data_IF_731266407765
#
_entry.id   IF_731266407765
#
_cell.length_a   1.000
_cell.length_b   1.000
_cell.length_c   1.000
_cell.angle_alpha   90.00
_cell.angle_beta   90.00
_cell.angle_gamma   90.00
#
_symmetry.space_group_name_H-M   'P 1'
#
loop_
_entity.id
_entity.type
_entity.pdbx_description
1 polymer ?
#
# COMPACT_ATOMS: atom_id res chain seq x y z
N UNK A 1 12.06 -39.97 -36.26
CA UNK A 1 12.59 -39.74 -35.09
C UNK A 1 12.08 -38.59 -34.21
N UNK A 2 11.26 -39.16 -33.85
CA UNK A 2 9.75 -38.08 -32.92
C UNK A 2 10.90 -38.30 -31.43
N UNK A 3 11.79 -37.23 -30.86
CA UNK A 3 11.82 -37.24 -29.23
C UNK A 3 10.74 -36.90 -28.59
N UNK A 4 9.79 -37.70 -28.41
CA UNK A 4 9.03 -37.68 -27.40
C UNK A 4 9.53 -37.27 -25.58
N UNK A 5 9.73 -35.77 -25.98
CA UNK A 5 9.92 -35.31 -24.79
C UNK A 5 8.88 -35.67 -22.97
N UNK A 6 9.91 -36.90 -22.33
CA UNK A 6 8.74 -37.52 -21.63
C UNK A 6 8.25 -36.68 -20.74
N UNK A 7 6.78 -36.63 -20.77
CA UNK A 7 6.06 -35.79 -19.91
C UNK A 7 6.48 -35.22 -18.30
N UNK A 8 6.62 -36.66 -17.75
CA UNK A 8 7.24 -35.98 -16.56
C UNK A 8 8.49 -34.97 -16.47
N UNK A 9 9.74 -34.98 -17.44
CA UNK A 9 10.35 -33.87 -18.04
C UNK A 9 10.68 -32.37 -18.13
N UNK A 10 9.11 -32.97 -18.85
CA UNK A 10 8.78 -30.63 -19.04
C UNK A 10 8.26 -30.78 -17.32
N UNK A 11 7.41 -31.27 -16.72
CA UNK A 11 7.08 -30.89 -15.68
C UNK A 11 7.68 -30.86 -14.60
N UNK A 12 9.05 -31.91 -14.07
CA UNK A 12 9.77 -31.20 -13.59
C UNK A 12 10.80 -30.07 -13.35
N UNK A 13 10.75 -29.55 -14.98
CA UNK A 13 11.51 -28.21 -15.41
C UNK A 13 10.82 -27.06 -14.91
N UNK A 14 9.26 -27.30 -14.63
CA UNK A 14 8.30 -26.28 -14.76
C UNK A 14 8.04 -26.23 -13.01
N UNK A 15 8.28 -27.11 -12.11
CA UNK A 15 8.31 -27.45 -10.95
C UNK A 15 9.49 -26.33 -10.19
N UNK A 16 10.47 -26.93 -11.02
CA UNK A 16 12.00 -25.73 -10.37
C UNK A 16 11.83 -25.01 -10.84
N UNK A 17 11.33 -24.23 -11.85
CA UNK A 17 11.32 -22.88 -12.36
C UNK A 17 10.49 -22.39 -11.30
N UNK A 18 9.03 -22.79 -11.07
CA UNK A 18 8.26 -22.11 -9.84
C UNK A 18 8.76 -22.17 -8.77
N UNK A 19 9.39 -23.47 -8.19
CA UNK A 19 10.81 -23.14 -6.82
C UNK A 19 11.22 -22.09 -6.89
N UNK A 20 11.91 -21.71 -7.73
CA UNK A 20 13.37 -20.67 -8.15
C UNK A 20 12.24 -19.29 -8.11
N UNK A 21 11.12 -19.05 -8.61
CA UNK A 21 10.42 -17.63 -8.30
C UNK A 21 11.22 -17.18 -6.94
N UNK A 22 12.08 -16.17 -6.87
CA UNK A 22 12.18 -15.22 -5.74
C UNK A 22 10.74 -14.78 -5.20
N UNK A 23 10.34 -14.74 -4.13
CA UNK A 23 9.39 -14.49 -3.54
C UNK A 23 9.42 -13.28 -3.24
N UNK A 24 9.00 -12.25 -4.23
CA UNK A 24 8.88 -11.07 -3.96
C UNK A 24 8.36 -10.48 -2.98
N UNK A 25 9.43 -9.67 -2.33
CA UNK A 25 8.83 -8.78 -1.43
C UNK A 25 7.88 -9.18 -0.55
N UNK A 26 7.15 -9.81 0.73
CA UNK A 26 6.37 -9.93 1.33
C UNK A 26 5.17 -8.59 1.25
N UNK A 27 4.23 -8.80 0.30
CA UNK A 27 3.58 -7.25 -0.32
C UNK A 27 2.84 -6.21 1.16
N UNK A 28 3.72 -5.47 1.87
CA UNK A 28 3.60 -4.95 3.01
C UNK A 28 1.83 -4.91 3.09
N UNK A 29 1.20 -4.39 4.28
CA UNK A 29 -0.24 -4.37 5.00
C UNK A 29 -0.73 -3.26 3.26
N UNK A 30 0.05 -1.97 2.72
CA UNK A 30 0.02 -0.84 2.14
C UNK A 30 -0.19 -1.34 1.07
N UNK A 31 0.57 -1.68 0.33
CA UNK A 31 0.71 -2.24 -1.18
C UNK A 31 -0.16 -3.61 -1.20
N UNK A 32 -0.38 -4.21 -0.54
CA UNK A 32 -1.51 -5.32 -1.03
C UNK A 32 -2.79 -4.61 -1.14
N UNK A 33 -3.03 -3.75 0.27
CA UNK A 33 -4.19 -2.77 0.03
C UNK A 33 -4.48 -2.03 -1.35
N UNK A 34 -3.29 -1.63 -1.40
CA UNK A 34 -3.20 -0.80 -2.63
C UNK A 34 -3.26 -1.53 -3.87
N UNK A 35 -2.97 -2.77 -4.74
CA UNK A 35 -3.14 -3.43 -5.53
C UNK A 35 -4.82 -3.86 -5.38
N UNK A 36 -5.08 -4.48 -4.29
CA UNK A 36 -6.43 -4.90 -4.47
C UNK A 36 -7.80 -3.25 -4.56
N UNK A 37 -7.25 -2.16 -4.46
CA UNK A 37 -7.76 -1.00 -4.28
C UNK A 37 -7.86 -0.80 -6.36
N UNK A 38 -6.71 -1.29 -6.54
CA UNK A 38 -6.35 -1.12 -8.37
C UNK A 38 -6.68 -2.33 -8.88
N UNK A 39 -6.93 -3.26 -8.68
CA UNK A 39 -7.61 -4.80 -9.60
C UNK A 39 -9.07 -4.39 -9.65
N UNK A 40 -9.83 -3.66 -8.13
CA UNK A 40 -11.27 -3.43 -8.34
C UNK A 40 -11.22 -1.83 -8.43
N UNK A 41 -10.41 -1.47 -9.24
CA UNK A 41 -10.68 -0.17 -9.60
C UNK A 41 -12.24 0.29 -9.78
N UNK A 42 -13.23 1.75 -9.27
CA UNK A 42 -13.84 2.12 -9.28
C UNK A 42 -14.00 3.40 -9.41
N UNK A 43 -14.08 4.04 -10.12
CA UNK A 43 -14.25 5.86 -10.30
C UNK A 43 -14.52 6.38 -8.98
N UNK A 44 -13.68 7.23 -7.89
CA UNK A 44 -14.44 7.65 -6.72
C UNK A 44 -13.72 6.41 -6.00
N UNK A 45 -13.27 5.71 -6.41
CA UNK A 45 -12.66 4.60 -4.58
C UNK A 45 -11.29 5.24 -4.30
N UNK A 46 -10.82 5.08 -3.31
CA UNK A 46 -9.66 5.45 -2.36
C UNK A 46 -8.76 4.43 -2.68
N UNK A 47 -7.13 5.31 -2.93
CA UNK A 47 -6.07 4.21 -3.56
C UNK A 47 -5.15 4.82 -2.24
N UNK A 48 -4.65 3.90 -1.55
CA UNK A 48 -4.01 3.89 -0.29
C UNK A 48 -2.43 4.16 -1.38
N UNK A 49 -1.70 5.37 -0.70
CA UNK A 49 -0.43 5.43 -0.91
C UNK A 49 1.16 4.82 -0.36
N UNK A 50 1.61 4.17 -0.63
CA UNK A 50 3.05 3.80 -0.13
C UNK A 50 4.39 4.15 -0.58
N UNK A 51 5.13 4.22 0.53
CA UNK A 51 6.59 4.73 0.65
C UNK A 51 7.14 3.36 -0.04
N UNK A 52 8.61 3.70 -0.10
CA UNK A 52 9.26 3.03 -1.12
C UNK A 52 9.87 1.58 0.23
N UNK A 53 9.47 1.66 1.37
CA UNK A 53 9.72 0.65 2.17
C UNK A 53 8.15 -0.42 2.61
N UNK A 54 7.02 -0.01 1.92
CA UNK A 54 5.58 -0.73 1.74
C UNK A 54 4.77 -0.16 2.56
N UNK A 55 5.39 1.09 3.56
CA UNK A 55 4.80 1.49 4.97
C UNK A 55 3.65 2.59 4.26
N UNK A 56 2.54 2.94 4.78
CA UNK A 56 1.63 4.29 4.29
C UNK A 56 2.04 5.20 4.30
N UNK A 57 1.73 6.10 3.69
CA UNK A 57 2.34 7.66 3.45
C UNK A 57 2.00 8.01 4.84
N UNK A 58 2.44 8.86 5.55
CA UNK A 58 1.48 9.53 6.75
C UNK A 58 0.85 10.88 6.62
N UNK A 59 0.97 11.01 4.94
CA UNK A 59 -0.10 12.06 4.20
C UNK A 59 -0.83 11.03 3.21
N UNK A 60 -1.87 11.23 3.31
CA UNK A 60 -3.04 10.21 2.42
C UNK A 60 -3.66 11.06 1.99
N UNK A 61 -3.78 10.82 0.66
CA UNK A 61 -4.62 12.02 -0.41
C UNK A 61 -5.59 10.97 -1.19
N UNK A 62 -6.81 11.38 -1.03
CA UNK A 62 -8.15 10.89 -1.66
C UNK A 62 -8.23 11.81 -3.03
N UNK A 63 -7.47 11.60 -4.36
CA UNK A 63 -7.65 11.99 -5.75
C UNK A 63 -8.84 12.99 -5.73
N UNK A 64 -9.99 11.93 -6.02
CA UNK A 64 -11.24 12.26 -6.61
C UNK A 64 -12.11 13.56 -5.45
N UNK A 65 -11.79 13.38 -4.29
CA UNK A 65 -12.65 14.01 -3.45
C UNK A 65 -11.38 15.28 -2.97
N UNK A 66 -10.68 15.74 -3.62
CA UNK A 66 -9.25 16.47 -3.29
C UNK A 66 -9.05 16.77 -1.67
N UNK A 67 -9.25 15.60 -0.89
CA UNK A 67 -9.01 15.95 0.19
C UNK A 67 -7.81 14.73 0.81
N UNK A 68 -7.09 15.61 2.00
CA UNK A 68 -6.16 14.62 2.46
C UNK A 68 -6.12 14.69 3.87
N UNK A 69 -5.67 13.71 4.62
CA UNK A 69 -5.24 12.99 5.78
C UNK A 69 -4.64 12.24 6.26
N UNK A 70 -4.20 12.24 7.43
CA UNK A 70 -3.01 12.06 8.55
C UNK A 70 -3.64 10.21 8.37
N UNK A 71 -2.49 9.28 8.43
CA UNK A 71 -2.58 8.52 8.93
C UNK A 71 -1.64 7.83 9.70
N UNK A 72 -1.61 6.17 10.39
CA UNK A 72 -0.39 5.73 11.35
C UNK A 72 0.34 5.16 9.41
N UNK A 73 2.19 5.32 9.98
CA UNK A 73 2.22 4.32 8.73
C UNK A 73 2.75 2.91 8.69
N UNK A 74 2.17 2.39 9.61
CA UNK A 74 2.28 0.90 9.87
C UNK A 74 0.91 0.24 9.70
N UNK A 75 -0.14 1.22 10.75
CA UNK A 75 -2.02 0.70 10.01
C UNK A 75 -2.34 1.27 9.14
N UNK A 76 -1.90 2.52 8.66
CA UNK A 76 -3.00 3.09 7.89
C UNK A 76 -4.28 3.55 8.65
N UNK A 77 -4.33 4.11 9.87
CA UNK A 77 -5.71 3.80 10.68
C UNK A 77 -5.13 6.36 10.79
N UNK A 78 -6.53 6.04 10.59
CA UNK A 78 -6.90 8.01 10.65
C UNK A 78 -6.36 8.71 11.86
N UNK A 79 -5.32 9.11 11.91
CA UNK A 79 -4.66 9.75 13.20
C UNK A 79 -4.83 11.12 13.94
N UNK A 80 -5.40 12.31 12.87
CA UNK A 80 -6.37 13.56 13.59
C UNK A 80 -6.67 14.21 12.25
N UNK A 81 -7.84 15.08 12.77
CA UNK A 81 -9.14 15.55 11.82
C UNK A 81 -8.24 16.73 10.40
N UNK A 82 -9.39 16.45 9.49
CA UNK A 82 -8.14 17.20 8.44
C UNK A 82 -8.01 19.00 8.06
N UNK A 83 -6.86 19.12 7.96
CA UNK A 83 -6.48 20.04 7.48
C UNK A 83 -6.81 20.85 6.16
N UNK A 84 -8.04 21.17 6.11
CA UNK A 84 -8.78 22.23 5.27
C UNK A 84 -7.74 23.23 4.66
N UNK A 85 -6.99 23.18 3.79
CA UNK A 85 -6.34 24.05 2.92
C UNK A 85 -4.93 24.08 2.69
N UNK A 86 -4.36 23.85 1.52
CA UNK A 86 -3.02 23.84 1.24
C UNK A 86 -1.49 23.48 1.75
N UNK A 87 -1.52 22.79 2.90
CA UNK A 87 -0.54 22.21 3.72
C UNK A 87 -0.87 21.55 4.88
N UNK A 88 -1.30 20.10 4.53
CA UNK A 88 -1.22 18.87 5.99
C UNK A 88 -0.41 19.01 6.41
N UNK A 89 -0.01 18.95 7.54
CA UNK A 89 1.30 18.66 8.24
C UNK A 89 0.78 17.64 9.38
N UNK A 90 1.27 16.28 9.35
CA UNK A 90 1.36 15.17 9.77
C UNK A 90 2.37 15.18 10.57
N UNK A 91 3.27 16.20 10.37
CA UNK A 91 4.72 16.13 11.65
C UNK A 91 4.38 16.16 13.21
N UNK A 92 3.03 16.90 13.23
CA UNK A 92 2.55 17.00 15.01
C UNK A 92 2.67 16.04 15.22
N UNK A 93 3.38 16.33 16.66
CA UNK A 93 2.42 15.76 18.02
C UNK A 93 1.15 16.49 18.08
N UNK A 94 0.28 16.29 17.64
CA UNK A 94 -1.79 16.89 18.23
C UNK A 94 -1.67 15.59 19.36
N UNK A 95 -1.15 15.67 19.96
CA UNK A 95 -1.61 14.91 21.81
C UNK A 95 -0.91 16.45 22.32
N UNK A 96 -1.65 17.61 22.22
CA UNK A 96 -2.13 18.48 23.49
C UNK A 96 -3.78 19.08 23.18
N UNK A 97 -3.99 17.67 24.18
CA UNK A 97 -5.31 18.14 25.03
C UNK A 97 -4.57 19.45 25.83
N UNK A 98 -4.45 21.11 25.58
CA UNK A 98 -4.47 21.39 26.93
C UNK A 98 -3.99 23.08 26.38
N UNK A 99 -5.35 23.66 26.58
CA UNK A 99 -5.51 25.33 26.89
C UNK A 99 -4.57 25.46 27.68
N UNK A 100 -3.78 26.81 27.72
CA UNK A 100 -2.70 27.51 27.93
C UNK A 100 -2.99 28.95 28.13
N UNK A 101 -3.48 30.07 28.77
CA UNK A 101 -3.32 31.21 28.69
C UNK A 101 -2.70 32.13 27.94
N UNK A 102 -2.47 33.09 27.39
CA UNK A 102 -1.97 34.48 27.78
C UNK A 102 -3.05 35.31 27.31
#
# INVERSE_FOLDING_TARGET
MSIMLKKPFVAMLVVYFLANIPRGEADSDCEEKRRQALDNYVLGKYVPQCDDNGNYKTVQCWSDTNHCFCVDPETGEETSAPAKGDSINCNSTQSTPNTTNQ
#
